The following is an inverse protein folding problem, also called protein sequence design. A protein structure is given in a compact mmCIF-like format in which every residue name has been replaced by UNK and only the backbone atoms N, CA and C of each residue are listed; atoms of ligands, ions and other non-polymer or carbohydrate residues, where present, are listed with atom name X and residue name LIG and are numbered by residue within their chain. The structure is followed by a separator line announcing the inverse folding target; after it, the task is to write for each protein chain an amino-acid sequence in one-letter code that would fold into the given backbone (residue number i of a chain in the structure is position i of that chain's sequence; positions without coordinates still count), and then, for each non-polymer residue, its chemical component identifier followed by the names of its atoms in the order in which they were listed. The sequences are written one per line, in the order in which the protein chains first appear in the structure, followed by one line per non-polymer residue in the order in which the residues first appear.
data_IF_166097505979
#
_entry.id   IF_166097505979
#
_cell.length_a   1.000
_cell.length_b   1.000
_cell.length_c   1.000
_cell.angle_alpha   90.00
_cell.angle_beta   90.00
_cell.angle_gamma   90.00
#
_symmetry.space_group_name_H-M   'P 1'
#
loop_
_entity.id
_entity.type
_entity.pdbx_description
1 polymer ?
#
# COMPACT_ATOMS: atom_id res chain seq x y z
N UNK A 1 -15.00 2.27 31.49
CA UNK A 1 -13.25 3.10 30.77
C UNK A 1 -13.66 3.62 29.96
N UNK A 2 -14.36 4.86 29.74
CA UNK A 2 -14.08 5.72 28.85
C UNK A 2 -13.21 5.99 28.16
N UNK A 3 -13.07 5.44 26.95
CA UNK A 3 -11.95 6.20 26.26
C UNK A 3 -12.29 7.90 25.92
N UNK A 4 -11.96 8.86 25.86
CA UNK A 4 -12.40 9.93 25.42
C UNK A 4 -11.55 10.39 23.99
N UNK A 5 -12.84 11.29 23.63
CA UNK A 5 -13.07 12.06 22.65
C UNK A 5 -11.81 13.27 22.32
N UNK A 6 -10.80 13.19 22.74
CA UNK A 6 -8.92 13.91 22.71
C UNK A 6 -8.48 13.42 21.14
N UNK A 7 -8.71 12.18 20.52
CA UNK A 7 -8.35 11.99 19.85
C UNK A 7 -8.26 12.56 18.22
N UNK A 8 -9.00 13.52 17.92
CA UNK A 8 -8.76 14.29 17.20
C UNK A 8 -7.44 15.35 16.91
N UNK A 9 -7.09 15.62 18.34
CA UNK A 9 -5.78 16.58 18.59
C UNK A 9 -4.55 15.62 17.83
N UNK A 10 -4.61 14.93 18.13
CA UNK A 10 -3.54 13.83 18.00
C UNK A 10 -2.95 12.79 16.60
N UNK A 11 -4.04 13.09 15.83
CA UNK A 11 -3.76 12.74 14.30
C UNK A 11 -3.25 13.80 13.68
N UNK A 12 -3.85 15.30 13.57
CA UNK A 12 -3.44 16.08 13.18
C UNK A 12 -1.53 16.10 13.14
N UNK A 13 -1.77 16.34 14.38
CA UNK A 13 -0.41 16.70 15.39
C UNK A 13 0.74 14.98 14.57
N UNK A 14 0.12 14.36 14.34
CA UNK A 14 0.66 12.93 13.78
C UNK A 14 1.42 12.97 11.83
N UNK A 15 0.56 13.24 11.10
CA UNK A 15 0.66 13.90 9.60
C UNK A 15 1.65 14.75 10.08
N UNK A 16 1.17 16.15 10.45
CA UNK A 16 2.48 17.22 10.60
C UNK A 16 3.76 16.65 11.36
N UNK A 17 4.05 16.12 12.20
CA UNK A 17 5.22 15.15 12.74
C UNK A 17 5.86 14.28 11.84
N UNK A 18 5.14 13.43 10.61
CA UNK A 18 5.65 12.94 9.08
C UNK A 18 6.31 13.80 8.63
N UNK A 19 5.59 14.92 8.09
CA UNK A 19 6.03 15.99 7.14
C UNK A 19 7.49 16.43 7.74
N UNK A 20 7.56 17.29 9.13
CA UNK A 20 8.43 17.88 9.59
C UNK A 20 9.72 17.00 9.57
N UNK A 21 9.51 15.61 9.88
CA UNK A 21 10.63 14.62 10.30
C UNK A 21 11.12 14.58 8.58
N UNK A 22 10.26 14.77 7.64
CA UNK A 22 10.60 14.19 6.34
C UNK A 22 11.72 15.23 5.68
N UNK A 23 10.85 16.25 6.17
CA UNK A 23 11.64 18.23 5.35
C UNK A 23 12.95 18.23 6.32
N UNK A 24 12.88 18.15 7.56
CA UNK A 24 14.72 17.76 8.32
C UNK A 24 14.96 17.52 7.55
N UNK A 25 14.69 16.04 7.24
CA UNK A 25 15.73 15.27 6.52
C UNK A 25 15.89 15.23 5.04
N UNK A 26 15.21 16.23 4.40
CA UNK A 26 16.04 16.83 2.93
C UNK A 26 14.82 16.08 1.88
N UNK A 27 13.57 15.44 2.20
CA UNK A 27 13.21 14.34 1.69
C UNK A 27 11.53 14.79 1.38
N UNK A 28 10.81 14.71 0.33
CA UNK A 28 9.16 14.91 0.24
C UNK A 28 8.82 14.21 0.94
N UNK A 29 8.35 14.82 2.02
CA UNK A 29 6.94 13.91 2.64
C UNK A 29 6.07 13.14 1.78
N UNK A 30 5.78 11.67 1.82
CA UNK A 30 4.87 10.87 1.28
C UNK A 30 3.21 11.36 0.86
N UNK A 31 3.04 10.93 -0.10
CA UNK A 31 1.64 11.18 -0.01
C UNK A 31 0.47 10.80 0.10
N UNK A 32 0.08 11.72 1.11
CA UNK A 32 -1.24 10.57 1.81
C UNK A 32 -2.79 11.29 1.68
N UNK A 33 -3.60 10.89 1.50
CA UNK A 33 -4.99 11.02 1.46
C UNK A 33 -5.61 11.64 2.50
N UNK A 34 -6.41 12.74 2.26
CA UNK A 34 -6.79 13.61 3.32
C UNK A 34 -7.30 12.79 4.31
N UNK A 35 -8.38 11.52 3.94
CA UNK A 35 -9.23 11.12 4.96
C UNK A 35 -8.36 10.14 5.85
N UNK A 36 -7.14 10.42 5.25
CA UNK A 36 -6.38 9.05 6.04
C UNK A 36 -5.01 9.61 7.32
N UNK A 37 -5.13 10.99 6.85
CA UNK A 37 -4.13 12.19 7.68
C UNK A 37 -4.99 12.03 8.94
N UNK A 38 -6.42 12.18 9.37
CA UNK A 38 -6.34 12.05 10.14
C UNK A 38 -7.19 10.58 11.25
N UNK A 39 -6.74 9.50 10.44
CA UNK A 39 -6.48 8.61 10.70
C UNK A 39 -4.96 8.25 11.61
N UNK A 40 -4.24 9.19 10.97
CA UNK A 40 -3.00 8.59 11.44
C UNK A 40 -2.49 8.83 12.63
N UNK A 41 -1.64 7.64 13.43
CA UNK A 41 -0.48 7.91 14.56
C UNK A 41 0.93 7.68 14.29
N UNK A 42 1.67 7.91 15.09
CA UNK A 42 3.15 7.65 15.31
C UNK A 42 3.01 6.56 16.21
N UNK A 43 3.66 5.57 15.46
CA UNK A 43 3.58 4.58 16.43
C UNK A 43 5.33 4.25 17.06
N UNK A 44 6.67 4.83 16.34
CA UNK A 44 7.61 4.63 16.53
C UNK A 44 8.45 5.67 15.87
N UNK A 45 9.73 6.01 16.19
CA UNK A 45 10.67 6.45 15.49
C UNK A 45 10.58 6.66 13.52
N UNK A 46 9.91 7.26 12.87
CA UNK A 46 10.03 7.44 11.46
C UNK A 46 9.11 6.45 11.47
N UNK A 47 7.92 6.40 11.87
CA UNK A 47 6.79 5.07 11.99
C UNK A 47 5.70 5.48 11.92
N UNK A 48 4.72 5.88 11.32
CA UNK A 48 3.58 6.91 11.07
C UNK A 48 2.70 5.78 10.12
N UNK A 49 1.00 5.13 10.69
CA UNK A 49 0.63 4.57 10.33
C UNK A 49 -1.13 4.87 11.08
N UNK A 50 -1.90 4.36 9.99
CA UNK A 50 -3.26 4.49 10.37
C UNK A 50 -3.83 2.86 11.00
N UNK A 51 -3.02 1.64 11.26
CA UNK A 51 -3.15 0.55 12.56
C UNK A 51 -1.05 -0.05 12.50
N UNK A 52 -1.38 -0.72 13.32
CA UNK A 52 -0.55 -1.17 14.04
C UNK A 52 0.02 -2.15 13.05
N UNK A 53 1.49 -1.38 12.71
CA UNK A 53 2.30 -3.01 11.92
C UNK A 53 3.70 -2.84 12.54
N UNK A 54 4.43 -4.22 11.80
CA UNK A 54 5.45 -4.39 11.73
C UNK A 54 6.45 -3.54 10.78
N UNK A 55 7.14 -2.53 11.12
CA UNK A 55 8.54 -1.93 10.47
C UNK A 55 9.24 -2.67 9.71
N UNK A 56 9.58 -3.77 10.35
CA UNK A 56 10.33 -5.02 9.85
C UNK A 56 9.71 -5.76 9.03
N UNK A 57 8.52 -6.09 9.11
CA UNK A 57 8.01 -6.96 8.05
C UNK A 57 7.70 -5.75 6.84
N UNK A 58 7.74 -4.74 6.84
CA UNK A 58 7.67 -3.98 5.83
C UNK A 58 8.61 -3.57 5.14
N UNK A 59 10.03 -3.81 5.97
CA UNK A 59 11.11 -3.75 5.00
C UNK A 59 11.27 -5.04 4.52
N UNK A 60 11.58 -6.06 4.80
CA UNK A 60 11.51 -7.43 4.39
C UNK A 60 10.51 -7.73 3.10
N UNK A 61 9.15 -7.28 2.84
CA UNK A 61 8.03 -7.54 1.92
C UNK A 61 8.07 -8.62 2.26
N UNK A 62 7.64 -9.29 3.89
CA UNK A 62 7.04 -10.15 4.11
C UNK A 62 5.76 -10.32 3.18
N UNK A 63 5.67 -11.87 2.80
CA UNK A 63 4.81 -12.67 2.17
C UNK A 63 3.31 -12.43 2.72
N UNK A 64 3.01 -12.67 3.80
CA UNK A 64 2.14 -12.21 5.03
C UNK A 64 1.50 -11.22 5.09
N UNK A 65 2.22 -10.36 5.24
CA UNK A 65 1.88 -8.72 5.21
C UNK A 65 1.45 -8.58 3.76
N UNK A 66 2.34 -8.88 2.59
CA UNK A 66 1.74 -8.48 1.49
C UNK A 66 0.33 -8.83 1.26
N UNK A 67 0.13 -10.27 1.54
CA UNK A 67 -1.28 -11.20 1.57
C UNK A 67 -2.76 -10.07 2.69
N UNK A 68 -1.70 -9.77 4.05
CA UNK A 68 -2.79 -9.07 4.56
C UNK A 68 -3.32 -8.33 3.27
N UNK A 69 -2.78 -7.10 2.50
CA UNK A 69 -2.96 -5.62 2.38
C UNK A 69 -3.88 -5.98 1.05
N UNK A 70 -3.74 -7.36 0.60
CA UNK A 70 -4.60 -7.59 -0.73
C UNK A 70 -6.18 -8.04 -0.13
N UNK A 71 -6.09 -8.53 1.21
CA UNK A 71 -7.56 -8.94 1.95
C UNK A 71 -8.76 -8.12 1.39
N UNK A 72 -9.81 -8.50 0.58
CA UNK A 72 -10.70 -7.75 0.45
C UNK A 72 -11.71 -6.72 1.80
N UNK A 73 -11.47 -7.33 3.41
CA UNK A 73 -11.57 -6.82 4.33
C UNK A 73 -11.16 -6.07 4.78
N UNK A 74 -9.37 -5.59 3.92
CA UNK A 74 -8.83 -4.23 4.49
C UNK A 74 -9.15 -3.20 4.53
N UNK A 75 -10.03 -2.45 5.51
CA UNK A 75 -9.98 -0.86 5.13
C UNK A 75 -8.89 -0.27 4.75
N UNK A 76 -9.10 0.88 4.32
CA UNK A 76 -8.17 2.07 3.86
C UNK A 76 -7.31 2.39 5.41
N UNK A 77 -6.27 1.94 4.05
CA UNK A 77 -4.96 2.21 5.58
C UNK A 77 -3.53 2.69 4.82
N UNK A 78 -3.13 3.44 5.61
CA UNK A 78 -1.47 3.54 5.48
C UNK A 78 -0.27 3.12 6.48
N UNK A 79 0.38 3.37 5.83
CA UNK A 79 2.38 3.01 6.81
C UNK A 79 2.88 3.51 6.15
N UNK A 80 4.01 4.38 6.92
CA UNK A 80 5.39 4.71 6.60
C UNK A 80 6.24 4.40 7.30
N UNK A 81 7.31 3.75 6.95
CA UNK A 81 8.41 3.67 8.08
C UNK A 81 9.54 3.78 7.19
N UNK A 82 10.47 3.63 7.99
CA UNK A 82 12.06 3.83 7.76
C UNK A 82 12.53 2.56 8.57
N UNK A 83 12.85 1.68 7.68
CA UNK A 83 13.26 0.88 8.56
C UNK A 83 14.37 -0.09 8.07
N UNK A 84 15.39 -1.12 8.46
CA UNK A 84 16.57 -1.23 7.86
C UNK A 84 17.67 -2.78 8.75
N UNK A 85 18.34 -3.00 8.30
CA UNK A 85 19.12 -3.74 8.65
C UNK A 85 20.74 -3.48 8.78
N UNK A 86 21.38 -3.04 10.10
CA UNK A 86 23.01 -2.87 9.98
C UNK A 86 22.91 -1.18 8.89
N UNK A 87 24.75 -1.32 8.80
CA UNK A 87 24.83 0.26 8.36
C UNK A 87 24.56 0.48 7.06
N UNK A 88 24.39 -0.87 6.24
CA UNK A 88 24.13 -0.56 4.63
C UNK A 88 22.70 -1.09 4.02
N UNK A 89 21.48 -1.26 4.93
CA UNK A 89 20.65 -1.18 4.01
C UNK A 89 19.35 -0.39 5.12
N UNK A 90 18.69 0.91 5.04
CA UNK A 90 17.57 1.28 5.50
C UNK A 90 16.88 2.07 4.30
N UNK A 91 15.69 2.23 4.30
CA UNK A 91 14.64 2.18 3.55
C UNK A 91 14.02 2.86 4.11
N UNK A 92 12.78 3.85 3.11
CA UNK A 92 11.72 4.49 3.52
C UNK A 92 10.71 3.31 2.41
N UNK A 93 9.56 2.74 3.18
CA UNK A 93 8.62 1.70 3.11
C UNK A 93 7.37 2.81 3.08
N UNK A 94 6.98 2.50 2.42
CA UNK A 94 5.12 3.33 1.85
C UNK A 94 4.34 1.93 1.84
N UNK A 95 3.02 1.86 2.45
CA UNK A 95 2.16 0.86 2.25
C UNK A 95 0.78 1.84 2.11
N UNK A 96 0.11 1.90 1.07
CA UNK A 96 -1.13 2.26 0.87
C UNK A 96 -2.33 1.32 0.53
N UNK A 97 -3.27 1.37 1.23
CA UNK A 97 -4.65 0.69 0.59
C UNK A 97 -5.97 2.15 0.49
N UNK A 98 -6.37 1.94 -0.81
CA UNK A 98 -6.97 3.16 -1.04
C UNK A 98 -8.01 2.89 -1.70
N UNK A 99 -9.23 2.64 -1.60
CA UNK A 99 -10.19 2.27 -2.83
C UNK A 99 -9.74 1.55 -3.47
N UNK A 100 -9.93 1.42 -4.67
CA UNK A 100 -9.58 -0.08 -5.53
C UNK A 100 -8.18 -0.08 -5.73
N UNK A 101 -6.95 0.93 -4.89
CA UNK A 101 -5.67 1.25 -5.29
C UNK A 101 -5.08 0.24 -3.67
N UNK A 102 -3.96 -0.11 -4.45
CA UNK A 102 -3.08 -0.90 -3.25
C UNK A 102 -1.58 -0.66 -3.79
N UNK A 103 -1.02 -0.09 -2.74
CA UNK A 103 0.46 0.52 -3.17
C UNK A 103 1.43 0.03 -2.20
N UNK A 104 2.35 -0.50 -2.29
CA UNK A 104 3.53 -1.04 -1.29
C UNK A 104 4.62 -0.52 -2.32
N UNK A 105 5.69 0.59 -1.97
CA UNK A 105 6.97 1.15 -2.33
C UNK A 105 7.49 0.57 -1.42
N UNK A 106 9.21 0.46 -1.87
CA UNK A 106 10.40 0.53 -1.03
C UNK A 106 11.65 1.19 -1.46
N UNK A 107 12.05 2.69 -1.26
CA UNK A 107 13.23 3.26 -1.37
C UNK A 107 14.31 3.35 -0.73
N UNK A 108 15.16 3.42 -1.44
CA UNK A 108 17.02 3.40 -0.39
C UNK A 108 16.96 4.94 0.30
N UNK A 109 17.20 4.93 1.47
CA UNK A 109 17.12 6.15 2.38
C UNK A 109 17.80 5.75 3.62
N UNK A 110 18.93 6.06 3.73
CA UNK A 110 19.82 5.74 4.74
C UNK A 110 20.78 4.96 4.38
N UNK A 111 21.91 4.64 5.51
CA UNK A 111 23.24 3.86 5.13
C UNK A 111 24.45 4.54 4.81
N UNK A 112 25.41 3.44 4.01
CA UNK A 112 26.10 4.07 3.18
C UNK A 112 25.69 4.46 1.57
N UNK A 113 24.48 4.40 1.77
CA UNK A 113 23.50 4.67 -0.32
C UNK A 113 23.40 5.85 0.05
N UNK A 114 23.11 6.82 1.12
CA UNK A 114 22.76 8.54 1.45
C UNK A 114 23.78 9.02 0.05
N UNK A 115 22.96 9.47 -0.53
CA UNK A 115 23.34 9.74 -1.88
C UNK A 115 22.35 11.07 -2.53
N UNK A 116 22.21 11.68 -3.31
CA UNK A 116 21.34 12.99 -4.07
C UNK A 116 20.58 11.93 -5.27
N UNK A 117 21.05 10.52 -4.94
CA UNK A 117 20.21 9.47 -6.20
C UNK A 117 19.20 9.54 -5.56
N UNK A 118 19.11 8.68 -4.39
CA UNK A 118 18.08 7.97 -3.14
C UNK A 118 16.78 8.80 -2.85
N UNK A 119 17.10 10.58 -2.76
CA UNK A 119 16.78 11.72 -2.76
C UNK A 119 15.80 11.99 -4.00
N UNK A 120 16.45 11.89 -5.12
CA UNK A 120 15.53 12.03 -6.41
C UNK A 120 14.51 10.80 -6.88
N UNK A 121 15.16 9.53 -6.29
CA UNK A 121 14.22 8.25 -7.16
C UNK A 121 13.03 8.09 -5.79
N UNK A 122 13.21 9.14 -4.48
CA UNK A 122 11.74 8.90 -3.67
C UNK A 122 11.19 9.95 -4.16
N UNK A 123 11.55 11.12 -4.50
CA UNK A 123 10.26 12.45 -5.25
C UNK A 123 10.13 11.90 -6.35
N UNK A 124 10.68 11.26 -7.37
CA UNK A 124 10.07 10.58 -8.24
C UNK A 124 9.14 9.50 -8.11
N UNK A 125 9.31 8.88 -7.12
CA UNK A 125 8.24 7.55 -6.63
C UNK A 125 7.22 8.10 -6.02
N UNK A 126 7.14 9.47 -5.11
CA UNK A 126 6.38 10.10 -4.90
C UNK A 126 5.49 11.07 -5.65
N UNK A 127 5.65 11.63 -6.63
CA UNK A 127 5.13 12.65 -7.51
C UNK A 127 4.63 11.23 -8.44
N UNK A 128 4.97 10.25 -8.91
CA UNK A 128 4.13 9.08 -9.35
C UNK A 128 2.81 8.63 -8.68
N UNK A 129 3.16 8.27 -7.59
CA UNK A 129 2.32 7.85 -6.57
C UNK A 129 1.00 9.13 -6.41
N UNK A 130 1.18 10.38 -6.12
CA UNK A 130 0.39 11.83 -6.02
C UNK A 130 -0.71 11.46 -7.74
N UNK A 131 0.68 11.16 -8.77
CA UNK A 131 -0.77 10.92 -10.22
C UNK A 131 -1.23 10.21 -9.96
N UNK A 132 -1.49 8.89 -9.48
CA UNK A 132 -2.33 8.02 -9.37
C UNK A 132 -2.83 8.42 -8.51
N UNK A 133 -3.03 8.74 -7.51
CA UNK A 133 -4.23 9.48 -6.70
C UNK A 133 -5.08 10.39 -6.99
N UNK A 134 -4.14 11.31 -7.92
CA UNK A 134 -5.23 12.72 -8.47
C UNK A 134 -6.33 12.12 -9.74
N UNK A 135 -6.11 10.15 -9.96
CA UNK A 135 -7.51 9.94 -11.00
C UNK A 135 -8.30 9.31 -9.86
N UNK A 136 -8.79 8.99 -8.55
CA UNK A 136 -8.95 9.18 -7.38
C UNK A 136 -10.14 9.78 -7.78
N UNK A 137 -11.49 9.61 -7.66
CA UNK A 137 -12.59 10.22 -7.13
C UNK A 137 -12.98 10.45 -5.62
N UNK A 138 -13.26 11.96 -5.35
CA UNK A 138 -13.14 12.56 -3.81
C UNK A 138 -13.71 11.28 -2.88
N UNK A 139 -15.07 10.42 -3.22
CA UNK A 139 -16.03 9.42 -3.01
C UNK A 139 -15.67 8.63 -3.08
N UNK A 140 -14.48 7.46 -3.87
CA UNK A 140 -13.47 6.29 -3.95
C UNK A 140 -13.93 5.72 -2.63
N UNK A 141 -13.70 5.74 -1.33
CA UNK A 141 -14.33 5.49 0.18
C UNK A 141 -15.05 4.70 0.49
N UNK A 142 -16.46 5.38 -0.53
CA UNK A 142 -17.98 4.89 -0.75
C UNK A 142 -18.49 4.22 -1.61
N UNK A 143 -17.13 3.66 -2.76
CA UNK A 143 -17.95 2.97 -3.63
C UNK A 143 -16.89 1.40 -3.48
N UNK A 144 -17.97 0.16 -3.58
CA UNK A 144 -17.18 -1.30 -3.93
C UNK A 144 -17.14 -1.17 -5.29
N UNK A 145 -15.97 -1.72 -4.84
CA UNK A 145 -14.67 -2.47 -6.65
C UNK A 145 -14.66 -3.98 -6.44
N UNK A 146 -15.03 -4.74 -7.11
CA UNK A 146 -14.51 -6.00 -7.44
C UNK A 146 -13.22 -6.40 -8.09
N UNK A 147 -12.69 -5.09 -8.13
CA UNK A 147 -11.49 -5.55 -8.71
C UNK A 147 -9.93 -3.88 -7.82
N UNK A 148 -9.22 -4.88 -7.40
CA UNK A 148 -8.47 -3.79 -7.41
C UNK A 148 -6.94 -4.00 -7.87
N UNK A 149 -6.29 -2.67 -8.34
CA UNK A 149 -4.71 -2.66 -8.62
C UNK A 149 -3.98 -2.46 -7.35
N UNK A 150 -3.19 -3.79 -7.46
CA UNK A 150 -1.79 -3.48 -6.27
C UNK A 150 -0.48 -3.07 -7.70
N UNK A 151 -0.05 -2.50 -6.78
CA UNK A 151 1.19 -2.43 -7.33
C UNK A 151 2.36 -1.93 -6.20
N UNK A 152 3.35 -3.09 -7.00
CA UNK A 152 4.77 -2.71 -6.27
C UNK A 152 5.56 -2.61 -6.50
N UNK A 153 6.74 -2.12 -5.99
CA UNK A 153 7.95 -1.45 -6.19
C UNK A 153 8.89 -1.42 -5.09
N UNK A 154 10.21 -1.70 -5.49
CA UNK A 154 11.34 -1.82 -4.57
C UNK A 154 12.73 -1.27 -5.71
N UNK A 155 12.99 -0.16 -4.90
CA UNK A 155 14.42 0.06 -5.73
C UNK A 155 15.38 -0.64 -5.03
N UNK A 156 15.19 -1.38 -3.88
CA UNK A 156 16.73 -2.82 -2.90
C UNK A 156 16.54 -3.86 -3.44
N UNK A 157 15.37 -4.77 -3.84
CA UNK A 157 14.80 -5.76 -4.52
C UNK A 157 15.13 -6.03 -6.12
N UNK A 158 15.37 -4.93 -6.90
CA UNK A 158 15.05 -4.53 -8.66
C UNK A 158 13.15 -5.10 -8.66
N UNK A 159 12.53 -4.88 -7.94
CA UNK A 159 11.18 -5.44 -8.15
C UNK A 159 10.14 -4.30 -8.57
N UNK A 160 9.80 -4.88 -9.62
CA UNK A 160 8.97 -3.63 -10.28
C UNK A 160 7.47 -4.85 -10.57
N UNK A 161 6.33 -4.39 -10.17
CA UNK A 161 5.34 -5.01 -11.05
C UNK A 161 3.61 -4.50 -10.82
N UNK A 162 2.82 -4.60 -11.23
CA UNK A 162 1.53 -4.40 -10.72
C UNK A 162 0.63 -5.85 -11.44
N UNK A 163 -0.47 -5.79 -10.89
CA UNK A 163 -1.40 -6.83 -10.59
C UNK A 163 -2.83 -6.55 -10.54
N UNK A 164 -3.99 -6.72 -11.34
CA UNK A 164 -5.20 -6.40 -11.19
C UNK A 164 -5.83 -7.96 -10.29
N UNK A 165 -6.44 -7.56 -9.13
CA UNK A 165 -7.02 -8.36 -8.52
C UNK A 165 -8.22 -8.55 -8.21
N UNK A 166 -9.00 -9.48 -8.61
CA UNK A 166 -10.36 -10.04 -8.25
C UNK A 166 -10.80 -10.11 -6.93
N UNK A 167 -11.37 -9.01 -5.53
CA UNK A 167 -12.23 -9.02 -4.35
C UNK A 167 -12.06 -10.13 -3.97
N UNK A 168 -13.33 -10.62 -4.87
CA UNK A 168 -14.03 -12.09 -4.49
C UNK A 168 -13.12 -13.29 -4.27
N UNK A 169 -11.88 -13.05 -4.93
CA UNK A 169 -11.08 -14.69 -5.48
C UNK A 169 -10.30 -14.32 -4.27
N UNK A 170 -9.99 -13.37 -3.69
CA UNK A 170 -8.48 -13.41 -2.70
C UNK A 170 -9.46 -13.46 -1.46
N UNK A 171 -10.74 -13.63 -1.23
CA UNK A 171 -11.25 -14.49 -0.22
C UNK A 171 -10.69 -15.56 0.23
N UNK A 172 -10.95 -16.48 -1.17
CA UNK A 172 -10.82 -18.18 -1.16
C UNK A 172 -9.33 -18.73 -1.01
N UNK A 173 -8.38 -17.99 -1.43
CA UNK A 173 -7.33 -18.16 -1.58
C UNK A 173 -6.98 -17.87 0.02
N UNK A 174 -6.72 -17.31 0.35
CA UNK A 174 -6.26 -16.84 2.10
C UNK A 174 -6.57 -18.17 3.20
N UNK A 175 -7.75 -18.30 2.82
CA UNK A 175 -8.49 -19.46 3.66
C UNK A 175 -7.57 -20.71 3.36
N UNK A 176 -7.32 -21.00 2.18
CA UNK A 176 -6.65 -22.37 1.92
C UNK A 176 -4.70 -22.06 2.37
N UNK A 177 -4.34 -21.38 2.18
CA UNK A 177 -3.17 -20.72 2.88
C UNK A 177 -3.00 -21.09 4.42
N UNK A 178 -4.03 -20.91 5.11
CA UNK A 178 -3.48 -20.60 6.49
C UNK A 178 -4.55 -21.48 7.17
N UNK A 179 -5.02 -22.65 6.33
CA UNK A 179 -5.48 -23.65 7.02
C UNK A 179 -5.03 -24.97 7.02
N UNK A 180 -3.84 -26.09 8.09
CA UNK A 180 -3.47 -27.23 7.89
C UNK A 180 -3.19 -27.96 6.70
N UNK A 181 -1.56 -27.66 6.85
CA UNK A 181 -0.99 -29.29 6.07
C UNK A 181 -1.30 -29.32 4.64
N UNK A 182 -0.13 -29.41 3.94
CA UNK A 182 0.26 -30.36 2.90
C UNK A 182 1.62 -29.88 2.39
N UNK A 183 2.28 -30.83 3.42
CA UNK A 183 3.67 -30.92 2.37
C UNK A 183 3.24 -31.79 0.77
N UNK A 184 3.24 -31.13 -0.34
CA UNK A 184 3.53 -31.61 -1.51
C UNK A 184 3.86 -30.41 -2.09
N UNK A 185 5.84 -30.82 -2.57
CA UNK A 185 6.34 -30.09 -3.95
C UNK A 185 5.87 -30.26 -4.83
N UNK A 186 4.57 -29.66 -5.42
CA UNK A 186 3.95 -29.89 -6.61
C UNK A 186 3.29 -28.41 -6.54
N UNK A 187 3.88 -27.41 -6.08
CA UNK A 187 3.17 -25.87 -6.59
C UNK A 187 3.90 -25.50 -7.83
N UNK A 188 3.74 -26.27 -8.84
CA UNK A 188 3.70 -25.85 -10.18
C UNK A 188 2.75 -25.92 -10.80
N UNK A 189 1.70 -25.23 -10.95
CA UNK A 189 0.87 -24.76 -11.99
C UNK A 189 -0.71 -24.12 -11.79
N UNK A 190 -0.92 -23.80 -10.55
CA UNK A 190 -1.87 -23.24 -9.99
C UNK A 190 -2.67 -21.80 -9.71
N UNK A 191 -1.42 -21.31 -10.45
CA UNK A 191 -1.66 -19.60 -10.94
C UNK A 191 -2.29 -18.88 -12.08
N UNK A 192 -3.32 -19.72 -12.51
CA UNK A 192 -4.48 -19.67 -13.32
C UNK A 192 -5.47 -18.05 -13.09
N UNK A 193 -5.10 -17.12 -13.12
CA UNK A 193 -6.22 -16.12 -12.52
C UNK A 193 -5.85 -15.04 -12.07
N UNK A 194 -4.62 -14.80 -11.64
CA UNK A 194 -4.23 -13.47 -11.16
C UNK A 194 -2.80 -13.32 -12.36
N UNK A 195 -2.93 -12.28 -12.90
CA UNK A 195 -2.08 -11.06 -13.33
C UNK A 195 -1.30 -11.57 -14.32
N UNK A 196 -0.53 -11.21 -15.91
CA UNK A 196 0.48 -11.04 -16.01
C UNK A 196 1.75 -10.12 -15.54
N UNK A 197 2.39 -11.08 -14.61
CA UNK A 197 3.33 -10.19 -13.67
C UNK A 197 4.38 -9.64 -14.48
N UNK A 198 4.14 -8.73 -15.00
CA UNK A 198 5.32 -8.10 -15.94
C UNK A 198 6.71 -7.92 -15.35
N UNK A 199 7.32 -8.42 -15.40
CA UNK A 199 9.07 -8.05 -14.91
C UNK A 199 9.74 -6.86 -15.42
N UNK A 200 10.42 -6.07 -15.13
CA UNK A 200 11.51 -4.95 -15.45
C UNK A 200 10.53 -4.08 -16.35
N UNK A 201 9.98 -2.85 -15.58
CA UNK A 201 9.76 -1.43 -16.17
C UNK A 201 10.43 -1.01 -15.49
N UNK A 202 11.04 0.30 -16.18
CA UNK A 202 11.73 1.30 -15.71
C UNK A 202 10.56 1.89 -14.66
N UNK A 203 10.80 2.52 -13.41
CA UNK A 203 9.46 2.99 -12.44
C UNK A 203 8.56 3.61 -13.16
N UNK A 204 9.00 5.17 -13.95
CA UNK A 204 7.99 5.67 -15.06
C UNK A 204 6.98 4.70 -16.23
N UNK A 205 7.30 3.62 -16.41
CA UNK A 205 6.85 3.01 -17.33
C UNK A 205 5.56 2.07 -16.23
N UNK A 206 6.22 1.81 -15.22
CA UNK A 206 5.41 0.80 -14.08
C UNK A 206 4.44 1.82 -13.35
N UNK A 207 4.60 3.32 -13.05
CA UNK A 207 3.24 3.98 -12.76
C UNK A 207 2.27 4.22 -14.04
N UNK A 208 2.86 4.76 -15.22
CA UNK A 208 2.02 4.94 -15.91
C UNK A 208 1.31 3.94 -17.00
N UNK A 209 1.47 2.70 -16.32
CA UNK A 209 0.96 1.46 -16.89
C UNK A 209 -0.20 0.99 -15.53
N UNK A 210 -0.10 1.26 -14.44
CA UNK A 210 -0.38 1.38 -13.43
C UNK A 210 -1.99 2.07 -13.44
N UNK A 211 -1.37 3.47 -13.53
CA UNK A 211 -2.57 4.30 -13.71
C UNK A 211 -3.33 4.26 -15.23
N UNK A 212 -3.03 3.83 -16.32
CA UNK A 212 -3.95 3.12 -17.07
C UNK A 212 -5.24 2.08 -17.14
N UNK A 213 -4.44 1.20 -15.90
CA UNK A 213 -4.86 0.19 -15.71
C UNK A 213 -6.41 0.60 -14.61
N UNK A 214 -5.69 1.58 -13.59
CA UNK A 214 -6.56 1.88 -12.62
C UNK A 214 -7.72 2.80 -13.18
N UNK A 215 -7.61 3.57 -14.47
CA UNK A 215 -8.48 4.48 -15.14
C UNK A 215 -9.88 3.26 -15.68
N UNK A 216 -8.77 2.28 -16.22
CA UNK A 216 -10.32 1.18 -16.74
C UNK A 216 -11.00 0.83 -15.58
N UNK A 217 -10.22 0.13 -14.40
CA UNK A 217 -11.24 -0.34 -13.10
C UNK A 217 -12.21 1.38 -12.90
N UNK A 218 -11.71 2.02 -12.74
CA UNK A 218 -12.85 3.33 -12.33
C UNK A 218 -13.58 3.24 -13.05
N UNK A 219 -13.83 3.37 -14.36
CA UNK A 219 -14.89 3.11 -15.52
C UNK A 219 -15.72 1.88 -15.90
N UNK A 220 -15.08 0.96 -15.12
CA UNK A 220 -16.35 -0.55 -15.25
C UNK A 220 -17.41 -0.10 -13.95
N UNK A 221 -18.53 0.05 -14.28
CA UNK A 221 -19.67 0.38 -13.97
C UNK A 221 -19.64 -0.35 -12.59
N UNK A 222 -19.75 0.55 -11.47
CA UNK A 222 -20.02 -0.33 -9.95
C UNK A 222 -21.39 -1.74 -10.17
N UNK A 223 -20.57 -2.75 -9.59
CA UNK A 223 -21.55 -3.95 -9.63
C UNK A 223 -22.67 -3.19 -8.95
N UNK A 224 -24.46 -3.28 -9.56
CA UNK A 224 -25.49 -2.77 -8.74
C UNK A 224 -25.05 -3.08 -7.34
N UNK A 225 -25.23 -2.30 -6.06
CA UNK A 225 -24.93 -2.18 -5.05
C UNK A 225 -26.24 -3.70 -4.41
N UNK A 226 -25.00 -4.76 -3.94
CA UNK A 226 -25.81 -5.85 -3.48
C UNK A 226 -26.50 -5.53 -2.63
N UNK A 227 -28.20 -5.48 -3.31
CA UNK A 227 -29.19 -5.01 -2.60
C UNK A 227 -29.35 -6.30 -1.19
N UNK A 228 -29.01 -5.63 -0.52
CA UNK A 228 -28.70 -6.38 0.56
C UNK A 228 -30.40 -7.55 1.19
N UNK A 229 -30.11 -8.68 0.32
CA UNK A 229 -31.46 -9.41 0.19
C UNK A 229 -32.02 -9.73 1.82
N UNK A 230 -31.93 -8.94 2.73
CA UNK A 230 -32.54 -9.61 3.68
C UNK A 230 -32.48 -8.56 5.37
N UNK A 231 -33.39 -7.77 5.16
CA UNK A 231 -33.65 -6.65 6.56
C UNK A 231 -34.95 -6.44 6.09
N UNK A 232 -36.06 -7.73 6.10
CA UNK A 232 -37.49 -7.64 6.24
C UNK A 232 -37.57 -7.80 7.89
N UNK A 233 -38.13 -6.92 8.02
CA UNK A 233 -38.31 -6.18 9.73
C UNK A 233 -39.91 -7.14 9.85
#
# INVERSE_FOLDING_TARGET
MTHNNDNNSSADFAYADMVRTFMKAGVQPPPVPKCLRQKMYRQEEWCWTTMDVNPFSMYEVDLNYMLELQSPRLDEYLAVSHAGHGINSYGLQLALVYGPLVIFVQNAFGGAYHGSNAIKSIKETYSYITNILELLPEDVQSQFYSERLVVLWSGFRELSCYSVQDVSLVTRRLYSICGLGCEDDSVSSGMAGVSEWRQRTSQEQLFTEAGKVLQKILNQTPPEPMRNPGWII
#
